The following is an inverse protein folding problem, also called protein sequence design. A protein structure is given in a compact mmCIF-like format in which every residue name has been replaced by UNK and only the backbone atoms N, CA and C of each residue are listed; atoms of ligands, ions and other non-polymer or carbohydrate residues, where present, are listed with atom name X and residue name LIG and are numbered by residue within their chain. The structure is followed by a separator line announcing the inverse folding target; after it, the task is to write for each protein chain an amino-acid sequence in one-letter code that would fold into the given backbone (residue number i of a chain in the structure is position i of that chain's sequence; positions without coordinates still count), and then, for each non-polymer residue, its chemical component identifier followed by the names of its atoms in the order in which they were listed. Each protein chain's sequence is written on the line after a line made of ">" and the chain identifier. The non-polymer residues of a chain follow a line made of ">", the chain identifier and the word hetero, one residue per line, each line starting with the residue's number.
data_IF_981370361652
#
_entry.id   IF_981370361652
#
_cell.length_a   1.000
_cell.length_b   1.000
_cell.length_c   1.000
_cell.angle_alpha   90.00
_cell.angle_beta   90.00
_cell.angle_gamma   90.00
#
_symmetry.space_group_name_H-M   'P 1'
#
loop_
_entity.id
_entity.type
_entity.pdbx_description
1 polymer ?
#
# COMPACT_ATOMS: atom_id res chain seq x y z
N UNK A 1 25.42 29.21 74.87
CA UNK A 1 24.13 30.22 75.12
C UNK A 1 24.03 29.58 73.29
N UNK A 2 23.33 28.79 72.75
CA UNK A 2 23.35 27.85 71.37
C UNK A 2 22.71 29.35 70.47
N UNK A 3 23.28 29.29 69.64
CA UNK A 3 23.08 29.87 67.92
C UNK A 3 22.00 29.32 67.32
N UNK A 4 20.88 29.89 67.09
CA UNK A 4 20.23 29.54 66.02
C UNK A 4 20.66 29.53 64.04
N UNK A 5 20.53 28.35 63.30
CA UNK A 5 20.35 28.79 61.74
C UNK A 5 19.77 27.40 61.04
N UNK A 6 18.67 27.11 60.80
CA UNK A 6 18.33 26.24 60.07
C UNK A 6 17.11 26.76 58.68
N UNK A 7 18.07 26.70 57.73
CA UNK A 7 17.08 27.21 56.82
C UNK A 7 16.95 26.16 55.64
N UNK A 8 15.92 25.31 55.36
CA UNK A 8 15.68 24.51 54.50
C UNK A 8 14.14 24.46 54.36
N UNK A 9 13.36 24.49 52.76
CA UNK A 9 14.07 24.41 51.58
C UNK A 9 12.99 24.65 50.81
N UNK A 10 13.27 25.28 49.58
CA UNK A 10 11.97 24.94 49.10
C UNK A 10 12.19 24.34 47.52
N UNK A 11 10.84 23.43 48.33
CA UNK A 11 10.96 22.15 47.10
C UNK A 11 9.84 22.92 45.55
N UNK A 12 10.73 22.75 44.56
CA UNK A 12 10.42 22.75 43.27
C UNK A 12 9.60 21.65 42.76
N UNK A 13 8.29 21.52 42.84
CA UNK A 13 7.50 20.69 42.17
C UNK A 13 7.56 20.71 40.46
N UNK A 14 8.40 19.59 39.91
CA UNK A 14 8.45 19.93 38.69
C UNK A 14 7.31 19.29 37.79
N UNK A 15 6.04 19.69 37.44
CA UNK A 15 4.85 19.74 36.43
C UNK A 15 5.73 18.96 35.60
N UNK A 16 5.16 17.59 35.21
CA UNK A 16 5.92 17.05 33.79
C UNK A 16 4.74 17.43 33.15
N UNK A 17 4.83 18.42 31.77
CA UNK A 17 4.04 18.64 30.90
C UNK A 17 3.84 17.65 29.82
N UNK A 18 2.95 16.77 30.28
CA UNK A 18 2.52 15.95 28.67
C UNK A 18 2.86 16.86 27.65
N UNK A 19 3.91 15.69 27.06
CA UNK A 19 4.45 15.90 25.51
C UNK A 19 3.34 15.37 24.74
N UNK A 20 2.08 16.72 24.44
CA UNK A 20 1.51 15.98 23.23
C UNK A 20 2.25 15.81 21.53
N UNK A 21 2.70 14.74 21.57
CA UNK A 21 3.34 14.53 20.13
C UNK A 21 2.52 14.29 19.30
N UNK A 22 2.71 15.64 18.76
CA UNK A 22 2.19 15.88 17.52
C UNK A 22 2.57 14.90 16.66
N UNK A 23 1.33 13.82 16.42
CA UNK A 23 1.53 13.07 14.92
C UNK A 23 1.64 13.74 13.60
N UNK A 24 2.91 14.37 13.02
CA UNK A 24 2.76 14.59 12.20
C UNK A 24 2.36 13.91 11.28
N UNK A 25 1.28 14.37 10.29
CA UNK A 25 0.90 13.31 9.52
C UNK A 25 0.86 13.62 7.89
N UNK A 26 0.95 13.22 7.08
CA UNK A 26 1.04 13.15 5.61
C UNK A 26 -0.41 13.26 5.35
N UNK A 27 -0.89 14.47 4.20
CA UNK A 27 -2.19 14.51 3.45
C UNK A 27 -1.88 14.06 1.85
N UNK A 28 -2.90 13.24 1.69
CA UNK A 28 -2.54 12.81 0.40
C UNK A 28 -4.13 13.36 -0.57
N UNK A 29 -4.27 14.07 -1.37
CA UNK A 29 -5.35 13.99 -2.49
C UNK A 29 -4.59 13.63 -3.81
N UNK A 30 -5.50 12.65 -4.52
CA UNK A 30 -5.54 12.70 -5.83
C UNK A 30 -6.94 13.10 -6.45
N UNK A 31 -6.48 13.02 -8.20
CA UNK A 31 -7.75 13.67 -9.03
C UNK A 31 -8.42 13.02 -9.28
N UNK A 32 -9.52 13.45 -9.41
CA UNK A 32 -11.15 13.00 -9.70
C UNK A 32 -10.95 11.67 -11.13
N UNK A 33 -9.96 12.02 -11.70
CA UNK A 33 -9.60 10.19 -12.62
C UNK A 33 -8.71 9.39 -11.77
N UNK A 34 -9.12 9.50 -10.41
CA UNK A 34 -8.59 8.51 -9.41
C UNK A 34 -9.23 7.98 -8.70
N UNK A 35 -9.37 6.89 -7.99
CA UNK A 35 -9.71 6.32 -6.79
C UNK A 35 -9.14 5.67 -5.55
N UNK A 36 -8.75 6.73 -4.40
CA UNK A 36 -7.99 6.05 -3.23
C UNK A 36 -9.17 4.49 -3.02
N UNK A 37 -8.37 3.79 -2.98
CA UNK A 37 -8.84 2.09 -2.49
C UNK A 37 -8.81 1.34 -1.15
N UNK A 38 -7.56 2.14 -0.66
CA UNK A 38 -7.34 1.63 0.80
C UNK A 38 -5.56 2.59 0.92
N UNK A 39 -5.39 2.53 2.06
CA UNK A 39 -3.93 3.60 2.52
C UNK A 39 -3.64 1.82 3.57
N UNK A 40 -1.99 2.39 3.91
CA UNK A 40 -1.24 1.56 5.07
C UNK A 40 -1.40 2.13 6.34
N UNK A 41 -0.74 2.69 6.81
CA UNK A 41 -1.08 3.20 8.43
C UNK A 41 -1.77 4.54 8.40
N UNK A 42 -3.09 4.86 8.45
CA UNK A 42 -3.86 5.98 8.40
C UNK A 42 -4.94 6.12 8.43
N UNK A 43 -5.90 6.86 7.75
CA UNK A 43 -7.37 7.35 7.71
C UNK A 43 -7.69 7.33 6.20
N UNK A 44 -8.44 6.60 5.52
CA UNK A 44 -8.59 7.22 4.58
C UNK A 44 -10.21 7.89 4.56
N UNK A 45 -10.40 9.44 4.58
CA UNK A 45 -11.68 10.75 4.39
C UNK A 45 -12.81 9.96 3.61
N UNK A 46 -12.02 9.66 2.01
CA UNK A 46 -13.02 9.93 1.17
C UNK A 46 -12.32 9.24 0.10
N UNK A 47 -12.78 9.09 -1.36
CA UNK A 47 -12.20 7.88 -2.31
C UNK A 47 -11.02 9.08 -3.14
N UNK A 48 -10.95 10.20 -2.63
CA UNK A 48 -10.00 11.44 -2.78
C UNK A 48 -8.95 11.62 -1.85
N UNK A 49 -9.31 11.66 -0.70
CA UNK A 49 -8.57 12.57 0.02
C UNK A 49 -8.39 11.23 1.22
N UNK A 50 -6.45 11.39 1.98
CA UNK A 50 -6.51 10.30 2.76
C UNK A 50 -5.66 10.69 3.53
N UNK A 51 -5.48 10.80 4.87
CA UNK A 51 -4.11 10.74 5.62
C UNK A 51 -3.45 9.50 6.77
N UNK A 52 -2.27 10.02 5.99
CA UNK A 52 -1.06 8.87 6.37
C UNK A 52 -0.29 9.47 7.52
N UNK A 53 0.08 7.72 8.26
CA UNK A 53 0.91 8.54 9.02
C UNK A 53 2.12 8.96 8.80
N UNK A 54 3.26 9.09 9.21
CA UNK A 54 5.02 9.70 8.55
C UNK A 54 5.65 8.29 8.22
N UNK A 55 6.28 8.64 7.42
CA UNK A 55 7.46 7.55 7.18
C UNK A 55 6.55 7.08 5.77
N UNK A 56 7.28 5.61 5.61
CA UNK A 56 7.28 5.12 4.55
C UNK A 56 5.81 4.58 4.90
N UNK A 57 4.76 4.95 3.69
CA UNK A 57 3.78 4.83 3.12
C UNK A 57 3.35 4.25 2.07
N UNK A 58 2.49 3.65 1.96
CA UNK A 58 1.35 3.11 0.58
C UNK A 58 0.41 3.66 0.34
N UNK A 59 -0.35 4.33 -0.69
CA UNK A 59 -1.42 4.65 -1.27
C UNK A 59 -1.69 3.27 -2.06
N UNK A 60 -3.13 2.69 -2.24
CA UNK A 60 -3.30 1.67 -3.37
C UNK A 60 -5.23 2.78 -3.83
N UNK A 61 -4.35 2.78 -5.25
CA UNK A 61 -5.46 3.74 -5.98
C UNK A 61 -5.67 3.08 -7.53
N UNK A 62 -6.54 3.63 -8.12
CA UNK A 62 -7.56 2.91 -9.33
C UNK A 62 -7.31 4.31 -10.29
N UNK A 63 -6.75 4.19 -11.44
CA UNK A 63 -7.63 5.06 -12.14
C UNK A 63 -9.11 4.82 -12.87
N UNK A 64 -10.04 5.90 -12.75
CA UNK A 64 -11.54 5.89 -13.04
C UNK A 64 -11.20 6.73 -14.35
N UNK A 65 -11.73 6.54 -15.69
CA UNK A 65 -11.82 7.40 -16.97
C UNK A 65 -13.20 7.02 -17.02
N UNK A 66 -13.91 8.11 -17.57
CA UNK A 66 -15.12 8.01 -18.37
C UNK A 66 -14.94 8.72 -19.85
N UNK A 67 -15.72 7.81 -20.58
CA UNK A 67 -15.86 8.37 -21.83
C UNK A 67 -17.51 8.13 -22.08
N UNK A 68 -17.45 9.45 -22.82
CA UNK A 68 -18.95 10.22 -22.99
C UNK A 68 -19.83 9.45 -23.97
N UNK A 69 -20.72 9.20 -23.79
CA UNK A 69 -21.51 8.67 -25.12
C UNK A 69 -21.53 9.54 -25.81
N UNK A 70 -21.87 8.74 -27.06
CA UNK A 70 -21.77 9.83 -28.65
C UNK A 70 -23.06 10.32 -29.29
N UNK A 71 -23.73 9.35 -28.27
CA UNK A 71 -25.73 10.31 -28.51
C UNK A 71 -26.32 9.77 -27.24
N UNK A 72 -27.38 9.85 -27.40
CA UNK A 72 -28.34 9.62 -26.45
C UNK A 72 -28.73 8.75 -25.97
N UNK A 73 -28.75 8.05 -26.90
CA UNK A 73 -29.22 6.29 -26.83
C UNK A 73 -28.10 5.79 -26.61
N UNK A 74 -27.10 5.86 -26.19
CA UNK A 74 -25.62 5.33 -25.57
C UNK A 74 -25.44 5.89 -24.40
N UNK A 75 -24.77 5.05 -23.36
CA UNK A 75 -24.10 5.51 -22.33
C UNK A 75 -22.65 5.72 -21.77
N UNK A 76 -22.32 6.18 -20.97
CA UNK A 76 -20.71 6.51 -20.70
C UNK A 76 -20.61 5.14 -20.25
N UNK A 77 -19.17 5.11 -21.08
CA UNK A 77 -18.10 3.90 -20.98
C UNK A 77 -17.46 4.15 -19.94
N UNK A 78 -17.41 3.21 -18.65
CA UNK A 78 -16.41 3.50 -17.96
C UNK A 78 -15.49 2.66 -18.18
N UNK A 79 -14.11 3.35 -18.17
CA UNK A 79 -12.42 3.09 -18.37
C UNK A 79 -11.69 2.54 -17.31
N UNK A 80 -11.48 1.26 -16.26
CA UNK A 80 -10.93 1.06 -15.13
C UNK A 80 -9.66 0.57 -15.52
N UNK A 81 -8.24 1.34 -15.01
CA UNK A 81 -7.16 0.43 -14.40
C UNK A 81 -7.36 -0.94 -13.61
N UNK A 82 -6.36 -1.48 -13.50
CA UNK A 82 -5.91 -2.03 -12.01
C UNK A 82 -5.42 -1.41 -11.27
N UNK A 83 -5.92 -1.73 -9.88
CA UNK A 83 -5.11 -1.21 -8.72
C UNK A 83 -3.64 -0.93 -8.97
N UNK A 84 -3.30 0.03 -8.49
CA UNK A 84 -2.01 0.58 -8.47
C UNK A 84 -1.14 0.44 -6.57
N UNK A 85 -0.57 0.36 -6.71
CA UNK A 85 0.35 0.30 -5.15
C UNK A 85 1.40 1.42 -5.40
N UNK A 86 1.18 2.51 -4.77
CA UNK A 86 2.13 3.79 -5.18
C UNK A 86 3.15 3.63 -3.28
N UNK A 87 4.11 2.96 -3.05
CA UNK A 87 4.66 2.92 -2.03
C UNK A 87 5.78 4.55 -2.00
N UNK A 88 5.97 5.18 -0.80
CA UNK A 88 6.41 5.97 -0.94
C UNK A 88 7.33 6.72 0.59
N UNK A 89 8.12 7.69 1.04
CA UNK A 89 8.67 8.16 1.89
C UNK A 89 8.11 9.67 2.50
N UNK A 90 7.84 9.84 3.55
CA UNK A 90 7.25 11.46 3.84
C UNK A 90 7.24 11.76 5.27
N UNK A 91 7.03 13.02 5.04
CA UNK A 91 6.77 13.19 6.81
C UNK A 91 6.14 14.89 7.11
N UNK A 92 4.89 14.96 7.76
CA UNK A 92 4.43 16.67 7.92
C UNK A 92 4.35 17.37 6.59
N UNK A 93 3.65 16.46 5.15
CA UNK A 93 3.22 17.46 4.34
C UNK A 93 2.57 16.65 3.59
N UNK A 94 1.79 17.95 2.29
CA UNK A 94 0.55 17.69 1.72
C UNK A 94 0.95 17.01 0.31
N UNK A 95 0.51 15.63 0.13
CA UNK A 95 1.38 14.87 -1.13
C UNK A 95 0.21 15.26 -2.64
N UNK A 96 -0.20 15.58 -3.54
CA UNK A 96 -0.50 15.31 -4.58
C UNK A 96 -0.35 14.41 -5.42
N UNK A 97 -1.26 13.11 -6.40
CA UNK A 97 -1.51 12.45 -6.85
C UNK A 97 -1.35 13.14 -8.34
N UNK A 98 0.12 13.27 -9.40
CA UNK A 98 -0.35 13.72 -10.58
C UNK A 98 -0.41 12.55 -11.22
N UNK A 99 -1.14 12.17 -12.78
CA UNK A 99 -0.76 11.46 -14.16
C UNK A 99 -0.85 12.73 -15.39
N UNK A 100 -0.25 11.73 -16.03
CA UNK A 100 -0.36 12.28 -17.60
C UNK A 100 -1.78 11.97 -17.64
N UNK A 101 -2.98 13.76 -18.37
CA UNK A 101 -3.92 13.44 -18.71
C UNK A 101 -4.18 12.71 -20.09
N UNK A 102 -4.66 11.52 -20.59
CA UNK A 102 -4.96 10.93 -21.75
C UNK A 102 -5.60 11.28 -22.69
N UNK A 103 -5.20 11.89 -23.62
CA UNK A 103 -5.62 12.83 -25.10
C UNK A 103 -6.78 12.40 -26.00
N UNK A 104 -7.40 11.44 -25.78
CA UNK A 104 -8.46 10.14 -26.27
C UNK A 104 -9.08 9.33 -25.91
N UNK A 105 -9.86 9.00 -26.37
CA UNK A 105 -10.61 7.22 -26.06
C UNK A 105 -9.39 6.28 -25.90
N UNK A 106 -8.71 6.27 -26.75
CA UNK A 106 -7.85 5.01 -26.88
C UNK A 106 -6.48 5.07 -26.25
N UNK A 107 -5.97 6.27 -25.84
CA UNK A 107 -5.33 7.36 -24.84
C UNK A 107 -5.44 6.80 -23.41
N UNK A 108 -6.91 7.01 -22.93
CA UNK A 108 -7.65 6.72 -21.98
C UNK A 108 -7.39 4.78 -21.94
N UNK A 109 -7.74 4.36 -22.52
CA UNK A 109 -8.22 2.74 -22.83
C UNK A 109 -6.38 2.07 -22.44
N UNK A 110 -5.35 2.69 -23.24
CA UNK A 110 -4.11 2.42 -23.62
C UNK A 110 -3.19 2.43 -21.92
N UNK A 111 -3.80 3.70 -21.12
CA UNK A 111 -3.11 4.39 -19.99
C UNK A 111 -3.93 3.25 -18.87
N UNK A 112 -5.47 2.84 -19.23
CA UNK A 112 -5.66 2.19 -18.23
C UNK A 112 -4.96 0.51 -17.83
N UNK A 113 -4.10 -0.19 -18.72
CA UNK A 113 -3.43 -0.83 -18.92
C UNK A 113 -2.36 -0.97 -18.49
N UNK A 114 -1.55 0.24 -17.97
CA UNK A 114 -0.32 0.54 -17.81
C UNK A 114 -0.31 2.21 -16.63
N UNK A 115 -1.03 2.34 -15.77
CA UNK A 115 -1.03 3.11 -15.38
C UNK A 115 0.25 4.18 -14.73
N UNK A 116 0.42 5.25 -15.04
CA UNK A 116 1.50 5.53 -14.13
C UNK A 116 1.47 6.96 -13.31
N UNK A 117 1.74 6.67 -12.60
CA UNK A 117 1.54 8.18 -11.37
C UNK A 117 2.55 8.58 -10.85
N UNK A 118 2.50 9.99 -10.12
CA UNK A 118 3.53 10.52 -9.57
C UNK A 118 2.80 11.29 -8.53
N UNK A 119 3.58 10.82 -7.28
CA UNK A 119 3.30 11.98 -5.83
C UNK A 119 4.39 13.07 -5.75
N UNK A 120 3.70 14.15 -5.92
CA UNK A 120 3.96 15.31 -5.55
C UNK A 120 3.97 16.06 -4.27
N UNK A 121 5.41 16.71 -3.79
CA UNK A 121 4.94 17.28 -2.60
C UNK A 121 5.14 19.01 -3.23
N UNK A 122 4.49 20.09 -2.66
CA UNK A 122 5.04 21.18 -3.45
C UNK A 122 4.85 21.56 -4.70
N UNK A 123 4.84 21.04 -5.72
CA UNK A 123 5.25 20.81 -7.67
C UNK A 123 6.58 19.83 -7.41
N UNK A 124 7.25 19.60 -6.58
CA UNK A 124 7.87 18.39 -6.59
C UNK A 124 7.69 17.00 -6.46
N UNK A 125 8.63 16.36 -7.55
CA UNK A 125 8.24 15.13 -7.75
C UNK A 125 8.73 14.22 -6.73
N UNK A 126 8.14 13.06 -6.09
CA UNK A 126 8.99 11.94 -4.43
C UNK A 126 9.31 11.20 -5.53
N UNK A 127 10.56 10.46 -4.86
CA UNK A 127 10.78 8.68 -5.45
C UNK A 127 9.27 8.19 -4.90
N UNK A 128 9.09 7.51 -6.00
CA UNK A 128 8.06 6.15 -5.49
C UNK A 128 8.21 4.81 -6.46
N UNK A 129 7.50 3.84 -5.21
CA UNK A 129 7.59 2.90 -5.76
C UNK A 129 6.74 2.11 -6.57
N UNK A 130 5.81 2.11 -7.69
CA UNK A 130 5.02 1.83 -7.85
C UNK A 130 4.49 0.15 -8.11
N UNK A 131 3.67 -0.76 -8.52
CA UNK A 131 3.15 -2.01 -8.84
C UNK A 131 1.99 -2.19 -9.13
N UNK A 132 1.25 -2.97 -9.97
CA UNK A 132 0.20 -2.93 -10.03
C UNK A 132 -0.45 -4.57 -8.96
N UNK A 133 -1.26 -4.32 -8.67
CA UNK A 133 -1.96 -5.61 -7.80
C UNK A 133 -3.21 -6.21 -8.52
N UNK A 134 -2.58 -7.19 -9.02
CA UNK A 134 -3.90 -8.13 -9.87
C UNK A 134 -4.61 -8.58 -8.67
N UNK A 135 -5.81 -8.25 -9.89
CA UNK A 135 -7.50 -8.30 -9.21
C UNK A 135 -7.70 -9.38 -10.40
N UNK A 136 -8.24 -11.14 -9.44
CA UNK A 136 -8.69 -11.87 -10.42
C UNK A 136 -9.97 -11.95 -9.81
N UNK A 137 -11.38 -12.08 -10.27
CA UNK A 137 -12.57 -12.48 -9.70
C UNK A 137 -13.13 -11.62 -9.69
N UNK A 138 -14.64 -11.32 -8.79
CA UNK A 138 -15.51 -10.56 -8.34
C UNK A 138 -15.05 -9.87 -7.81
N UNK A 139 -15.34 -8.08 -8.16
CA UNK A 139 -14.39 -7.02 -7.48
C UNK A 139 -15.35 -6.40 -6.40
N UNK A 140 -16.85 -6.61 -6.77
CA UNK A 140 -17.70 -6.18 -6.01
C UNK A 140 -17.78 -6.69 -4.24
N UNK A 141 -17.85 -5.70 -3.78
CA UNK A 141 -17.80 -5.52 -2.13
C UNK A 141 -16.09 -5.85 -1.70
N UNK A 142 -15.56 -5.64 -1.97
CA UNK A 142 -13.64 -6.27 -2.27
C UNK A 142 -13.03 -5.63 -1.49
N UNK A 143 -12.59 -6.15 0.20
CA UNK A 143 -11.91 -5.61 0.90
C UNK A 143 -10.48 -5.27 0.46
N UNK A 144 -10.42 -3.92 0.18
CA UNK A 144 -8.84 -3.85 -0.40
C UNK A 144 -7.62 -3.13 0.39
N UNK A 145 -8.75 -3.05 1.88
CA UNK A 145 -7.31 -2.96 2.76
C UNK A 145 -6.55 -4.36 3.12
N UNK A 146 -7.43 -5.36 2.82
CA UNK A 146 -7.31 -7.01 3.72
C UNK A 146 -6.05 -7.32 1.67
N UNK A 147 -6.55 -6.60 0.63
CA UNK A 147 -5.77 -7.26 -0.29
C UNK A 147 -4.26 -6.47 -0.46
N UNK A 148 -4.85 -5.37 0.34
CA UNK A 148 -3.20 -4.47 0.11
C UNK A 148 -2.06 -4.86 1.31
N UNK A 149 -2.52 -5.76 2.24
CA UNK A 149 -2.15 -6.17 3.19
C UNK A 149 -1.50 -8.07 2.64
N UNK A 150 -2.40 -8.12 1.82
CA UNK A 150 -1.51 -9.51 1.11
C UNK A 150 -0.51 -9.44 0.50
N UNK A 151 -0.80 -7.93 -0.67
CA UNK A 151 0.28 -7.49 -1.75
C UNK A 151 1.70 -7.91 -0.80
N UNK A 152 1.54 -6.92 0.61
CA UNK A 152 2.71 -6.76 1.17
C UNK A 152 3.47 -8.02 1.57
N UNK A 153 2.69 -9.14 1.97
CA UNK A 153 3.23 -10.30 2.67
C UNK A 153 3.25 -11.54 1.21
N UNK A 154 2.77 -10.79 0.01
CA UNK A 154 3.64 -11.56 -1.11
C UNK A 154 4.75 -11.11 -1.44
N UNK A 155 5.24 -10.08 -0.77
CA UNK A 155 6.29 -9.16 -1.16
C UNK A 155 6.84 -8.04 -2.71
N UNK A 156 5.28 -8.24 -3.38
CA UNK A 156 5.43 -7.47 -4.25
C UNK A 156 6.05 -6.26 -4.50
N UNK A 157 6.57 -5.61 -5.83
CA UNK A 157 7.94 -3.96 -5.70
C UNK A 157 8.28 -3.39 -5.05
N UNK A 158 6.08 -3.09 -5.16
CA UNK A 158 6.02 -1.67 -4.05
C UNK A 158 5.87 -2.23 -2.64
N UNK A 159 6.18 -3.06 -2.03
CA UNK A 159 5.29 -3.34 -1.17
C UNK A 159 6.32 -2.89 0.39
N UNK A 160 5.48 -2.77 1.74
CA UNK A 160 5.84 -2.16 2.90
C UNK A 160 7.01 -3.62 3.31
N UNK A 161 8.21 -3.49 3.71
CA UNK A 161 8.85 -4.49 4.42
C UNK A 161 8.39 -4.48 5.79
N UNK A 162 7.70 -4.87 6.29
CA UNK A 162 7.48 -5.28 7.56
C UNK A 162 8.93 -5.38 8.55
N UNK A 163 9.20 -4.30 9.24
CA UNK A 163 10.97 -4.29 9.98
C UNK A 163 10.15 -5.42 11.30
N UNK A 164 10.95 -6.55 10.54
CA UNK A 164 10.34 -7.84 11.85
C UNK A 164 10.86 -9.05 10.89
N UNK A 165 11.49 -9.12 9.36
CA UNK A 165 12.16 -10.25 9.51
C UNK A 165 13.20 -9.37 8.16
N UNK A 166 14.22 -8.52 9.19
CA UNK A 166 15.55 -8.79 8.89
C UNK A 166 16.26 -10.45 8.77
N UNK A 167 16.01 -10.65 8.02
CA UNK A 167 16.71 -11.94 7.62
C UNK A 167 18.06 -10.78 6.58
N UNK A 168 19.38 -11.02 7.33
CA UNK A 168 20.18 -10.62 6.37
C UNK A 168 20.54 -11.20 5.31
N UNK A 169 19.68 -11.25 4.61
CA UNK A 169 20.44 -11.51 2.65
C UNK A 169 21.84 -10.49 2.71
N UNK A 170 22.98 -11.09 3.05
CA UNK A 170 24.09 -11.32 2.54
C UNK A 170 23.68 -10.88 1.36
N UNK A 171 24.72 -9.73 0.72
CA UNK A 171 24.86 -9.58 -0.74
C UNK A 171 25.29 -10.57 -1.13
N UNK A 172 24.84 -11.40 -2.09
CA UNK A 172 25.80 -12.34 -3.68
C UNK A 172 24.97 -13.32 -3.92
N UNK A 173 23.94 -12.97 -5.04
CA UNK A 173 23.34 -13.94 -5.97
C UNK A 173 22.10 -13.42 -6.49
N UNK A 174 22.04 -13.18 -7.54
CA UNK A 174 21.16 -12.76 -8.40
C UNK A 174 19.89 -14.50 -8.42
N UNK A 175 19.09 -14.07 -7.97
CA UNK A 175 17.82 -15.23 -8.14
C UNK A 175 17.19 -15.39 -9.56
N UNK A 176 17.71 -16.40 -9.66
CA UNK A 176 16.95 -16.93 -11.19
C UNK A 176 15.45 -17.01 -11.26
N UNK A 177 14.74 -16.06 -12.34
CA UNK A 177 13.54 -16.74 -12.47
C UNK A 177 13.10 -18.13 -12.63
N UNK A 178 12.33 -18.44 -11.78
CA UNK A 178 11.88 -20.00 -11.37
C UNK A 178 10.92 -20.46 -12.26
N UNK A 179 11.11 -21.29 -13.12
CA UNK A 179 10.01 -21.57 -14.29
C UNK A 179 9.21 -22.32 -13.42
N UNK A 180 7.54 -22.06 -13.66
CA UNK A 180 6.32 -22.56 -12.75
C UNK A 180 6.35 -23.99 -12.99
N UNK A 181 7.23 -25.00 -14.14
CA UNK A 181 7.22 -26.25 -14.20
C UNK A 181 8.39 -26.51 -12.78
N UNK A 182 9.37 -26.16 -12.18
CA UNK A 182 10.26 -25.95 -11.50
C UNK A 182 9.55 -26.10 -10.23
N UNK A 183 9.09 -24.84 -10.16
CA UNK A 183 8.15 -24.83 -8.84
C UNK A 183 7.22 -26.04 -8.66
N UNK A 184 6.47 -26.30 -9.58
CA UNK A 184 5.60 -27.56 -9.60
C UNK A 184 6.40 -28.94 -8.85
N UNK A 185 7.68 -28.92 -9.26
CA UNK A 185 8.08 -30.40 -8.87
C UNK A 185 8.56 -29.90 -7.55
N UNK A 186 9.11 -29.06 -7.20
CA UNK A 186 9.51 -28.88 -6.19
C UNK A 186 8.04 -29.04 -4.83
N UNK A 187 7.18 -28.81 -5.29
CA UNK A 187 5.80 -28.69 -4.65
C UNK A 187 5.60 -30.50 -4.23
N UNK A 188 5.31 -30.90 -5.73
CA UNK A 188 5.55 -32.52 -5.57
C UNK A 188 6.11 -33.16 -4.50
N UNK A 189 7.30 -33.08 -5.03
CA UNK A 189 8.73 -33.33 -3.92
C UNK A 189 8.25 -32.95 -2.52
N UNK A 190 7.36 -32.26 -2.23
CA UNK A 190 7.56 -31.74 -0.65
C UNK A 190 6.33 -32.30 -0.15
N UNK A 191 5.69 -32.64 -1.31
CA UNK A 191 4.05 -33.43 -0.91
C UNK A 191 4.34 -34.92 -0.24
N UNK A 192 5.58 -35.54 -1.21
CA UNK A 192 6.52 -36.82 -1.29
C UNK A 192 6.93 -36.91 0.34
N UNK A 193 7.32 -35.93 0.63
CA UNK A 193 8.38 -35.98 1.86
C UNK A 193 7.52 -35.66 3.14
N UNK A 194 6.18 -35.08 3.53
CA UNK A 194 5.50 -34.94 4.03
C UNK A 194 4.96 -36.11 4.91
N UNK A 195 4.80 -36.14 6.23
CA UNK A 195 3.82 -37.20 6.78
C UNK A 195 2.78 -36.93 6.59
N UNK A 196 1.97 -38.68 6.78
CA UNK A 196 0.33 -39.12 5.90
C UNK A 196 -0.29 -38.23 6.89
N UNK A 197 -0.37 -37.75 8.03
CA UNK A 197 -1.23 -36.36 8.50
C UNK A 197 -1.14 -35.18 8.18
N UNK A 198 -0.13 -34.73 7.71
CA UNK A 198 -0.13 -33.68 7.09
C UNK A 198 0.02 -33.45 5.36
N UNK A 199 -0.42 -34.82 4.98
CA UNK A 199 -0.79 -35.05 3.47
C UNK A 199 -2.58 -34.91 3.33
N UNK A 200 -3.09 -35.54 4.80
CA UNK A 200 -4.38 -35.48 4.32
C UNK A 200 -4.71 -33.83 4.50
N UNK A 201 -4.36 -33.37 5.22
CA UNK A 201 -4.18 -32.20 5.60
C UNK A 201 -4.42 -31.03 4.43
N UNK A 202 -3.59 -31.14 3.68
CA UNK A 202 -3.02 -30.57 2.45
C UNK A 202 -4.14 -30.98 0.97
N UNK A 203 -4.46 -32.17 1.04
CA UNK A 203 -5.39 -32.55 0.14
C UNK A 203 -6.79 -32.12 0.41
N UNK A 204 -7.10 -32.06 1.76
CA UNK A 204 -8.16 -31.50 2.46
C UNK A 204 -8.10 -30.10 1.92
N UNK A 205 -7.05 -29.17 1.76
CA UNK A 205 -7.07 -28.03 1.88
C UNK A 205 -7.02 -27.59 0.26
N UNK A 206 -6.86 -28.64 -0.40
CA UNK A 206 -6.59 -28.41 -2.06
C UNK A 206 -7.58 -28.73 -2.42
N UNK A 207 -9.20 -29.51 -2.10
CA UNK A 207 -9.80 -29.93 -2.80
C UNK A 207 -11.27 -29.00 -3.03
N UNK A 208 -11.15 -27.82 -2.19
CA UNK A 208 -12.91 -27.33 -1.95
C UNK A 208 -12.31 -25.99 -3.03
N UNK A 209 -11.98 -25.82 -4.39
CA UNK A 209 -11.77 -25.13 -5.15
C UNK A 209 -11.96 -25.84 -6.06
N UNK A 210 -12.44 -26.85 -7.13
CA UNK A 210 -12.60 -27.50 -8.26
C UNK A 210 -14.38 -27.12 -8.55
#
# INVERSE_FOLDING_TARGET
>A
MKSYQKWSGLTLLWSALGMSTAQAAVEVVVPPDFQILAVSAGKLQDEQHATLADGEQQLLVRYEGVIPSRNSSENDRQVRSDPQVVRYQASNQRLTLVAQQPADEQAMVAYAKAPVVTLQANGQALDTQQDAVVTSGMLIGMDWRARLEEYNRSGGKAALTMAGAATTVAAGKAVPAVATSELEGRLQQLFLQADPELRKRFVGWAVPRL
#
